data_IF_307403520025
#
_entry.id   IF_307403520025
#
_cell.length_a   1.000
_cell.length_b   1.000
_cell.length_c   1.000
_cell.angle_alpha   90.00
_cell.angle_beta   90.00
_cell.angle_gamma   90.00
#
_symmetry.space_group_name_H-M   'P 1'
#
loop_
_entity.id
_entity.type
_entity.pdbx_description
1 polymer ?
#
# COMPACT_ATOMS: atom_id res chain seq x y z
N UNK A 1 1.98 9.17 -21.28
CA UNK A 1 2.47 8.96 -20.01
C UNK A 1 2.46 7.91 -19.59
N UNK A 2 3.31 7.27 -19.27
CA UNK A 2 2.78 5.64 -18.15
C UNK A 2 2.49 6.14 -17.05
N UNK A 3 1.52 4.67 -17.16
CA UNK A 3 0.81 5.21 -15.41
C UNK A 3 1.05 4.00 -14.32
N UNK A 4 1.20 4.44 -13.32
CA UNK A 4 1.82 3.43 -12.34
C UNK A 4 0.11 2.45 -11.85
N UNK A 5 0.62 1.37 -11.25
CA UNK A 5 -0.34 0.98 -11.10
C UNK A 5 -0.39 0.09 -9.51
N UNK A 6 -1.06 0.72 -8.63
CA UNK A 6 -1.29 0.61 -7.50
C UNK A 6 -1.90 -0.68 -6.72
N UNK A 7 -1.74 -0.95 -5.55
CA UNK A 7 -2.49 -1.86 -4.74
C UNK A 7 -2.28 -1.14 -3.47
N UNK A 8 -3.82 -1.43 -2.46
CA UNK A 8 -4.08 -0.76 -1.74
C UNK A 8 -4.39 -1.86 -0.65
N UNK A 9 -3.68 -2.14 0.57
CA UNK A 9 -3.51 -2.76 1.88
C UNK A 9 -4.05 -1.91 2.85
N UNK A 10 -5.43 -2.89 3.48
CA UNK A 10 -5.77 -1.87 4.30
C UNK A 10 -6.98 -0.62 3.50
N UNK A 11 -8.27 -0.94 3.72
CA UNK A 11 -9.44 -0.08 3.40
C UNK A 11 -10.08 0.68 4.36
N UNK A 12 -10.14 0.72 5.49
CA UNK A 12 -10.01 1.32 6.49
C UNK A 12 -10.48 3.22 6.55
N UNK A 13 -10.14 3.46 7.60
CA UNK A 13 -10.68 5.60 7.45
C UNK A 13 -9.46 6.18 7.07
N UNK A 14 -7.95 6.00 7.76
CA UNK A 14 -7.07 6.73 6.85
C UNK A 14 -7.17 6.19 5.20
N UNK A 15 -7.58 5.45 4.75
CA UNK A 15 -7.49 5.20 3.31
C UNK A 15 -8.64 5.84 2.65
N UNK A 16 -9.48 5.67 3.00
CA UNK A 16 -11.24 6.57 2.28
C UNK A 16 -10.69 7.75 2.91
N UNK A 17 -10.27 8.64 4.07
CA UNK A 17 -10.08 9.90 4.55
C UNK A 17 -8.96 10.45 3.94
N UNK A 18 -7.79 10.03 3.11
CA UNK A 18 -6.65 10.86 2.32
C UNK A 18 -5.99 9.98 1.27
N UNK A 19 -5.45 8.73 1.68
CA UNK A 19 -4.79 7.73 0.41
C UNK A 19 -5.84 7.94 -0.92
N UNK A 20 -6.94 7.47 -0.89
CA UNK A 20 -8.00 7.10 -2.16
C UNK A 20 -7.99 8.45 -2.79
N UNK A 21 -8.87 9.45 -1.92
CA UNK A 21 -9.23 10.97 -2.57
C UNK A 21 -7.60 11.72 -3.10
N UNK A 22 -6.66 11.36 -2.51
CA UNK A 22 -5.55 11.68 -3.29
C UNK A 22 -5.09 11.10 -4.72
N UNK A 23 -5.47 10.12 -4.35
CA UNK A 23 -4.89 8.77 -5.42
C UNK A 23 -5.82 9.07 -7.18
N UNK A 24 -7.32 9.50 -6.49
CA UNK A 24 -8.10 9.22 -7.26
C UNK A 24 -7.57 10.70 -8.27
N UNK A 25 -6.77 11.86 -7.65
CA UNK A 25 -6.61 12.78 -8.16
C UNK A 25 -5.63 13.16 -9.17
N UNK A 26 -4.75 11.91 -9.06
CA UNK A 26 -3.22 11.71 -9.90
C UNK A 26 -4.35 11.06 -11.29
N UNK A 27 -3.92 11.77 -12.60
CA UNK A 27 -4.07 11.13 -13.62
C UNK A 27 -2.53 9.73 -14.34
N UNK A 28 -1.59 10.04 -13.35
CA UNK A 28 -0.55 8.61 -13.70
C UNK A 28 -1.13 7.89 -12.39
N UNK A 29 -1.78 7.65 -11.61
CA UNK A 29 -2.17 6.53 -10.91
C UNK A 29 -3.13 5.86 -11.40
N UNK A 30 -3.63 4.42 -10.99
CA UNK A 30 -4.36 3.44 -11.13
C UNK A 30 -4.76 2.39 -9.97
N UNK A 31 -5.50 2.70 -9.18
CA UNK A 31 -5.56 1.47 -8.55
C UNK A 31 -6.54 0.40 -8.73
N UNK A 32 -5.72 -0.72 -8.84
CA UNK A 32 -5.81 -1.81 -9.54
C UNK A 32 -6.64 -3.11 -8.48
N UNK A 33 -5.90 -2.94 -7.50
CA UNK A 33 -6.24 -3.78 -6.29
C UNK A 33 -6.42 -3.36 -4.93
N UNK A 34 -7.15 -4.30 -4.30
CA UNK A 34 -7.47 -3.43 -2.89
C UNK A 34 -7.93 -4.69 -1.82
N UNK A 35 -7.25 -4.80 -0.81
CA UNK A 35 -7.24 -5.63 0.17
C UNK A 35 -7.83 -4.73 1.37
N UNK A 36 -8.63 -6.07 1.99
CA UNK A 36 -8.90 -5.96 3.79
C UNK A 36 -9.89 -6.73 3.88
N UNK A 37 -9.35 -6.88 5.22
CA UNK A 37 -9.68 -8.55 6.33
C UNK A 37 -11.35 -8.35 6.42
N UNK A 38 -12.18 -7.25 5.75
CA UNK A 38 -13.52 -7.24 5.49
C UNK A 38 -13.37 -7.28 3.99
N UNK A 39 -14.22 -8.04 3.41
CA UNK A 39 -14.17 -8.22 2.33
C UNK A 39 -15.21 -6.50 1.87
N UNK A 40 -16.08 -6.17 2.35
CA UNK A 40 -17.02 -5.29 1.91
C UNK A 40 -16.33 -3.65 2.13
N UNK A 41 -15.06 -3.45 2.54
CA UNK A 41 -14.56 -2.64 3.00
C UNK A 41 -13.64 -2.77 1.63
N UNK A 42 -13.00 -3.29 1.10
CA UNK A 42 -12.01 -3.57 -0.35
C UNK A 42 -13.00 -3.76 -1.37
N UNK A 43 -14.31 -4.29 -1.43
CA UNK A 43 -15.02 -4.00 -2.63
C UNK A 43 -16.25 -2.83 -2.63
N UNK A 44 -16.21 -1.62 -1.65
CA UNK A 44 -16.53 -0.12 -1.82
C UNK A 44 -15.21 0.47 -2.19
N UNK A 45 -14.33 0.67 -1.40
CA UNK A 45 -13.26 1.19 -2.14
C UNK A 45 -12.71 0.98 -3.72
N UNK A 46 -12.93 -0.50 -3.78
CA UNK A 46 -12.73 -0.85 -5.34
C UNK A 46 -13.84 -0.12 -6.28
N UNK A 47 -15.34 0.26 -6.19
CA UNK A 47 -16.43 0.87 -6.64
C UNK A 47 -15.86 1.85 -6.69
N UNK A 48 -15.73 2.69 -5.74
CA UNK A 48 -15.07 4.35 -5.77
C UNK A 48 -14.38 4.55 -6.36
N UNK A 49 -13.14 4.31 -5.92
CA UNK A 49 -11.56 4.43 -6.47
C UNK A 49 -11.30 3.71 -7.45
N UNK A 50 -11.24 2.71 -7.62
CA UNK A 50 -10.62 1.17 -8.72
C UNK A 50 -10.90 1.56 -10.31
N UNK A 51 -10.17 0.80 -11.07
CA UNK A 51 -10.16 0.90 -12.21
C UNK A 51 -11.76 -0.32 -12.51
N UNK A 52 -12.16 0.04 -13.35
CA UNK A 52 -13.56 -1.19 -13.78
C UNK A 52 -13.03 -2.69 -13.28
N UNK A 53 -11.70 -2.97 -13.86
CA UNK A 53 -11.18 -4.32 -13.58
C UNK A 53 -10.53 -4.80 -12.42
N UNK A 54 -10.44 -3.64 -11.27
CA UNK A 54 -9.97 -3.38 -9.94
C UNK A 54 -10.06 -5.08 -9.56
N UNK A 55 -9.28 -5.72 -8.80
CA UNK A 55 -9.90 -6.84 -7.86
C UNK A 55 -9.36 -6.68 -6.44
N UNK A 56 -10.40 -7.77 -5.63
CA UNK A 56 -10.59 -7.50 -4.13
C UNK A 56 -9.76 -8.57 -3.75
N UNK A 57 -9.07 -8.36 -2.65
CA UNK A 57 -8.55 -9.63 -2.03
C UNK A 57 -9.01 -9.36 -0.85
N UNK A 58 -8.71 -10.98 -0.04
CA UNK A 58 -8.69 -10.27 1.91
C UNK A 58 -7.33 -10.43 2.20
N UNK A 59 -6.56 -11.76 1.36
CA UNK A 59 -5.13 -11.48 2.07
C UNK A 59 -4.17 -11.23 0.96
N UNK A 60 -2.83 -9.87 1.83
CA UNK A 60 -2.47 -9.23 1.02
C UNK A 60 -1.28 -9.59 0.18
N UNK A 61 -1.18 -11.41 0.75
CA UNK A 61 0.19 -11.96 -0.06
C UNK A 61 -0.39 -12.34 -1.26
N UNK A 62 -1.84 -12.65 -1.91
CA UNK A 62 -2.38 -12.70 -2.69
C UNK A 62 -2.45 -11.56 -3.74
N UNK A 63 -3.02 -10.38 -2.91
CA UNK A 63 -2.76 -9.15 -3.74
C UNK A 63 -1.10 -8.72 -4.44
N UNK A 64 -0.42 -9.19 -3.34
CA UNK A 64 1.00 -9.01 -4.12
C UNK A 64 1.79 -10.53 -4.55
N UNK A 65 0.99 -11.12 -4.88
CA UNK A 65 0.87 -12.20 -6.46
C UNK A 65 0.67 -11.69 -7.77
N UNK A 66 -0.16 -10.59 -7.71
CA UNK A 66 -1.27 -9.43 -9.20
C UNK A 66 -0.04 -8.25 -9.38
N UNK A 67 0.44 -9.90 -10.67
CA UNK A 67 1.68 -9.25 -11.62
C UNK A 67 1.08 -7.44 -11.77
N UNK A 68 -0.08 -6.63 -11.93
CA UNK A 68 -0.76 -5.84 -12.63
C UNK A 68 0.19 -4.38 -11.79
N UNK A 69 0.50 -4.96 -10.56
CA UNK A 69 0.71 -4.27 -9.07
C UNK A 69 2.30 -3.45 -8.73
N UNK A 70 2.27 -2.24 -9.60
CA UNK A 70 4.23 -2.10 -9.61
C UNK A 70 4.22 -1.23 -7.93
N UNK A 71 3.47 -0.78 -7.41
CA UNK A 71 3.81 -0.09 -5.89
C UNK A 71 2.29 -0.85 -4.90
N UNK A 72 2.62 -0.43 -3.99
CA UNK A 72 1.82 -0.88 -2.94
C UNK A 72 1.27 0.11 -1.61
N UNK A 73 0.11 0.72 -1.37
CA UNK A 73 0.44 1.29 -0.07
C UNK A 73 -0.08 0.33 1.53
N UNK A 74 0.57 0.71 2.41
CA UNK A 74 0.10 -0.23 3.57
C UNK A 74 -0.48 1.13 4.34
N UNK A 75 -1.67 0.37 4.99
CA UNK A 75 -2.57 1.59 5.86
C UNK A 75 -3.52 0.57 6.67
N UNK A 76 -2.67 -0.28 7.14
CA UNK A 76 -3.27 -1.42 8.41
C UNK A 76 -2.84 -0.89 9.55
N UNK A 77 -3.10 -1.65 10.47
CA UNK A 77 -2.49 -1.01 11.84
C UNK A 77 -0.93 -1.52 12.37
N UNK A 78 -0.61 -0.74 12.93
CA UNK A 78 0.65 -0.68 13.07
C UNK A 78 1.30 -1.50 13.43
N UNK A 79 1.59 -2.63 14.14
CA UNK A 79 1.54 -3.93 14.38
C UNK A 79 2.15 -4.35 12.77
N UNK A 80 1.59 -4.48 11.85
CA UNK A 80 1.43 -5.24 10.65
C UNK A 80 2.30 -4.72 9.65
N UNK A 81 2.98 -3.48 9.74
CA UNK A 81 3.56 -2.60 8.39
C UNK A 81 5.16 -3.53 8.54
N UNK A 82 6.12 -3.79 9.30
CA UNK A 82 7.13 -4.45 9.12
C UNK A 82 6.92 -5.53 8.16
N UNK A 83 5.90 -6.33 8.37
CA UNK A 83 5.88 -7.57 8.13
C UNK A 83 5.87 -7.83 6.45
N UNK A 84 4.33 -6.49 6.23
CA UNK A 84 3.62 -6.43 5.33
C UNK A 84 4.29 -5.92 3.98
N UNK A 85 5.48 -4.64 4.77
CA UNK A 85 5.94 -3.64 3.95
C UNK A 85 7.47 -5.20 3.65
N UNK A 86 8.38 -5.78 3.78
CA UNK A 86 8.95 -6.58 3.64
C UNK A 86 8.61 -7.67 2.57
N UNK A 87 7.31 -8.08 2.99
CA UNK A 87 6.88 -9.09 2.04
C UNK A 87 6.90 -8.58 0.64
N UNK A 88 5.99 -7.25 0.86
CA UNK A 88 5.95 -6.13 -0.74
C UNK A 88 7.24 -5.73 -1.35
N UNK A 89 8.45 -5.53 -0.68
CA UNK A 89 9.62 -5.37 -1.33
C UNK A 89 9.71 -6.62 -2.06
N UNK A 90 10.17 -7.74 -1.49
CA UNK A 90 10.25 -9.01 -1.73
C UNK A 90 9.48 -9.84 -2.87
N UNK A 91 8.63 -9.11 -2.96
CA UNK A 91 7.51 -9.56 -3.91
C UNK A 91 7.55 -8.68 -5.08
N UNK A 92 9.17 -7.70 -5.17
CA UNK A 92 8.96 -6.78 -6.45
C UNK A 92 8.46 -5.58 -6.52
N UNK A 93 7.82 -5.07 -4.95
CA UNK A 93 6.71 -3.96 -5.74
C UNK A 93 7.67 -2.63 -4.50
N UNK A 94 7.01 -1.52 -5.06
CA UNK A 94 7.81 -0.17 -4.47
C UNK A 94 6.88 -0.09 -3.20
N UNK A 95 6.70 0.52 -1.86
CA UNK A 95 5.80 0.87 -1.19
C UNK A 95 6.21 1.51 -0.35
N UNK A 96 5.10 2.37 0.07
CA UNK A 96 4.36 3.62 0.54
C UNK A 96 3.62 2.70 1.48
N UNK A 97 3.87 3.36 3.24
CA UNK A 97 3.98 2.81 4.45
C UNK A 97 3.53 3.98 5.41
N UNK A 98 2.18 4.01 5.79
CA UNK A 98 1.63 4.89 6.67
C UNK A 98 3.00 4.80 7.90
N UNK A 99 2.58 5.99 8.51
CA UNK A 99 3.55 5.91 9.89
C UNK A 99 2.52 5.61 11.26
N UNK A 100 3.08 4.71 12.31
CA UNK A 100 4.94 4.92 12.21
C UNK A 100 5.04 3.68 11.32
N UNK A 101 6.58 3.73 11.40
CA UNK A 101 7.33 2.40 10.18
C UNK A 101 6.96 1.48 10.75
N UNK A 102 7.64 1.01 12.14
CA UNK A 102 7.73 -0.20 13.03
C UNK A 102 6.90 0.04 14.47
N UNK A 103 7.21 -0.61 15.28
CA UNK A 103 6.88 -1.18 16.60
C UNK A 103 8.27 -1.15 17.03
N UNK A 104 9.16 -1.80 16.47
CA UNK A 104 10.31 -1.80 17.83
C UNK A 104 11.79 -1.16 16.39
N UNK A 105 12.33 -1.13 16.89
CA UNK A 105 13.46 -0.86 16.01
C UNK A 105 14.44 -1.64 15.03
N UNK A 106 14.54 -3.42 15.75
CA UNK A 106 14.74 -4.54 14.75
C UNK A 106 13.38 -4.91 13.30
N UNK A 107 12.67 -4.40 13.64
CA UNK A 107 11.71 -4.30 12.47
C UNK A 107 11.67 -2.88 11.50
N UNK A 108 12.68 -2.28 11.96
CA UNK A 108 12.44 -1.11 11.04
C UNK A 108 13.88 -1.40 10.41
N UNK A 109 14.78 -2.11 11.33
CA UNK A 109 16.11 -2.22 10.67
C UNK A 109 15.60 -3.69 9.40
N UNK A 110 15.07 -4.39 10.12
CA UNK A 110 14.98 -5.75 8.77
C UNK A 110 14.18 -4.96 7.77
N UNK A 111 13.37 -3.91 8.03
CA UNK A 111 12.49 -3.18 6.66
C UNK A 111 14.02 -2.29 5.58
N UNK A 112 14.53 -2.03 6.41
CA UNK A 112 15.53 -1.03 5.31
C UNK A 112 15.99 -1.96 5.09
N UNK A 113 16.86 -3.26 5.49
CA UNK A 113 17.52 -4.42 4.79
C UNK A 113 17.01 -4.69 4.00
N UNK A 114 15.85 -5.25 3.95
CA UNK A 114 14.84 -5.75 2.97
C UNK A 114 14.61 -4.91 1.66
N UNK A 115 14.87 -3.31 1.71
CA UNK A 115 14.78 -2.25 1.23
C UNK A 115 16.37 -2.16 0.07
N UNK A 116 17.38 -2.29 0.81
CA UNK A 116 18.47 -2.63 0.17
C UNK A 116 18.72 -3.84 -0.40
N UNK A 117 18.09 -4.95 -0.13
CA UNK A 117 18.30 -6.00 -1.00
C UNK A 117 17.53 -6.17 -1.63
N UNK A 118 16.99 -5.41 -2.05
CA UNK A 118 15.55 -5.17 -3.22
C UNK A 118 15.82 -4.41 -4.58
N UNK A 119 16.30 -3.38 -3.64
CA UNK A 119 16.33 -2.50 -4.68
C UNK A 119 15.33 -1.49 -4.51
N UNK A 120 14.03 -1.37 -4.57
CA UNK A 120 12.70 -1.00 -4.20
C UNK A 120 12.56 0.09 -3.78
N UNK A 121 12.00 1.09 -4.13
CA UNK A 121 11.42 1.71 -2.95
C UNK A 121 10.90 1.89 -1.90
N UNK A 122 11.30 2.49 -0.62
CA UNK A 122 10.69 2.83 0.67
C UNK A 122 10.07 3.67 1.36
N UNK A 123 9.14 4.46 1.27
CA UNK A 123 8.72 5.81 1.63
C UNK A 123 7.59 5.44 3.23
N UNK A 124 8.39 6.25 3.76
CA UNK A 124 7.42 6.23 5.17
C UNK A 124 6.48 7.43 4.96
N UNK A 125 5.28 7.43 5.44
CA UNK A 125 3.90 8.32 5.27
C UNK A 125 4.21 9.20 6.71
N UNK A 126 4.89 10.38 6.61
CA UNK A 126 5.47 11.66 7.92
C UNK A 126 4.79 12.56 7.31
N UNK A 127 3.22 12.48 7.00
CA UNK A 127 2.19 13.75 6.46
C UNK A 127 2.46 15.30 6.99
N UNK A 128 2.85 15.02 8.46
CA UNK A 128 2.70 16.53 9.00
C UNK A 128 4.32 17.32 9.04
N UNK A 129 5.02 16.38 8.33
CA UNK A 129 6.38 16.88 8.39
C UNK A 129 6.78 17.76 7.15
N UNK A 130 5.62 17.78 6.30
CA UNK A 130 5.31 18.62 4.74
C UNK A 130 4.42 19.46 4.96
N UNK A 131 3.75 19.51 6.06
CA UNK A 131 2.57 20.41 6.32
C UNK A 131 2.64 22.02 6.72
N UNK A 132 1.93 23.22 5.78
CA UNK A 132 2.75 24.54 6.23
C UNK A 132 2.49 25.05 7.45
#
# INVERSE_FOLDING_TARGET
METFKVGIIGCGGIANGKHLPALKKLACAEIVAFCDLIPERAEKAAREYGTPDARCYTDYRELLRDARVDNVRILTPNRWHAQMTIDALRAGKHVLCEKPMATTYEEARAMVRAQKETGKLLTVGYQHKFDP
#
